data_IF_127320710957
#
_entry.id   IF_127320710957
#
_cell.length_a   1.000
_cell.length_b   1.000
_cell.length_c   1.000
_cell.angle_alpha   90.00
_cell.angle_beta   90.00
_cell.angle_gamma   90.00
#
_symmetry.space_group_name_H-M   'P 1'
#
loop_
_entity.id
_entity.type
_entity.pdbx_description
1 polymer ?
#
# COMPACT_ATOMS: atom_id res chain seq x y z
N UNK A 1 -33.57 1.33 -27.19
CA UNK A 1 -33.18 0.16 -26.12
C UNK A 1 -33.20 -0.78 -28.14
N UNK A 2 -31.85 -1.53 -27.80
CA UNK A 2 -31.93 -2.14 -29.33
C UNK A 2 -32.14 -3.68 -28.93
N UNK A 3 -33.37 -4.06 -29.25
CA UNK A 3 -33.86 -5.36 -29.45
C UNK A 3 -32.95 -6.29 -30.15
N UNK A 4 -32.04 -7.09 -29.53
CA UNK A 4 -31.04 -8.46 -30.31
C UNK A 4 -32.04 -9.41 -30.98
N UNK A 5 -32.17 -9.72 -32.46
CA UNK A 5 -33.01 -10.19 -32.86
C UNK A 5 -32.97 -11.72 -33.30
N UNK A 6 -33.85 -12.47 -32.96
CA UNK A 6 -33.84 -13.77 -32.59
C UNK A 6 -32.66 -14.50 -33.30
N UNK A 7 -32.72 -14.37 -34.53
CA UNK A 7 -31.60 -14.78 -35.53
C UNK A 7 -30.05 -14.39 -34.91
N UNK A 8 -30.09 -13.39 -34.07
CA UNK A 8 -28.83 -12.63 -34.09
C UNK A 8 -28.42 -13.80 -32.19
N UNK A 9 -29.43 -13.97 -31.59
CA UNK A 9 -29.05 -14.94 -30.45
C UNK A 9 -28.94 -15.93 -30.87
N UNK A 10 -29.28 -16.78 -32.36
CA UNK A 10 -28.92 -18.08 -32.29
C UNK A 10 -27.37 -18.25 -33.34
N UNK A 11 -27.15 -17.22 -33.45
CA UNK A 11 -26.45 -16.86 -34.11
C UNK A 11 -24.89 -16.71 -33.04
N UNK A 12 -24.91 -15.98 -32.43
CA UNK A 12 -24.29 -15.95 -30.94
C UNK A 12 -24.04 -16.99 -30.35
N UNK A 13 -25.01 -17.83 -30.21
CA UNK A 13 -24.78 -18.58 -29.13
C UNK A 13 -24.54 -19.95 -30.38
N UNK A 14 -24.41 -20.30 -31.61
CA UNK A 14 -23.44 -21.25 -32.46
C UNK A 14 -22.78 -20.74 -32.52
N UNK A 15 -21.81 -19.39 -32.78
CA UNK A 15 -20.83 -18.93 -32.39
C UNK A 15 -19.86 -19.10 -31.50
N UNK A 16 -20.10 -19.24 -30.25
CA UNK A 16 -19.02 -18.97 -29.24
C UNK A 16 -19.24 -20.67 -28.42
N UNK A 17 -20.84 -21.48 -28.59
CA UNK A 17 -20.21 -22.82 -28.34
C UNK A 17 -19.13 -23.80 -28.99
N UNK A 18 -18.36 -23.86 -28.54
CA UNK A 18 -16.80 -24.63 -28.63
C UNK A 18 -16.88 -26.13 -27.16
N UNK A 19 -17.39 -27.30 -27.51
CA UNK A 19 -17.35 -28.51 -27.33
C UNK A 19 -17.31 -29.48 -26.10
N UNK A 20 -17.64 -28.00 -24.51
CA UNK A 20 -17.82 -28.39 -24.00
C UNK A 20 -19.10 -29.42 -22.69
N UNK A 21 -19.38 -29.98 -22.09
CA UNK A 21 -20.26 -30.71 -22.16
C UNK A 21 -21.77 -29.75 -21.37
N UNK A 22 -21.74 -29.14 -21.07
CA UNK A 22 -22.21 -27.80 -21.15
C UNK A 22 -23.20 -27.20 -22.31
N UNK A 23 -22.44 -27.06 -23.36
CA UNK A 23 -23.08 -27.26 -25.27
C UNK A 23 -24.50 -28.03 -25.11
N UNK A 24 -23.75 -29.25 -24.27
CA UNK A 24 -25.22 -29.96 -25.03
C UNK A 24 -26.32 -30.05 -24.53
N UNK A 25 -26.90 -28.81 -23.47
CA UNK A 25 -27.61 -28.37 -22.44
C UNK A 25 -28.43 -27.47 -23.12
N UNK A 26 -27.60 -26.55 -23.36
CA UNK A 26 -27.53 -25.03 -24.05
C UNK A 26 -27.88 -25.90 -25.91
N UNK A 27 -27.38 -26.61 -26.41
CA UNK A 27 -27.83 -27.24 -27.84
C UNK A 27 -29.20 -27.37 -27.44
N UNK A 28 -29.61 -28.87 -26.53
CA UNK A 28 -30.85 -29.39 -26.38
C UNK A 28 -32.32 -28.11 -26.13
N UNK A 29 -32.10 -27.13 -25.21
CA UNK A 29 -32.38 -25.79 -24.85
C UNK A 29 -32.91 -25.10 -26.47
N UNK A 30 -32.13 -24.89 -27.04
CA UNK A 30 -31.81 -24.24 -28.36
C UNK A 30 -32.81 -24.83 -29.72
N UNK A 31 -32.80 -26.33 -29.36
CA UNK A 31 -33.44 -27.18 -30.10
C UNK A 31 -35.08 -27.29 -29.71
N UNK A 32 -35.32 -27.16 -28.56
CA UNK A 32 -36.69 -27.02 -27.90
C UNK A 32 -36.90 -25.49 -28.77
N UNK A 33 -36.13 -23.99 -28.87
CA UNK A 33 -36.17 -22.95 -29.17
C UNK A 33 -36.45 -23.34 -30.73
N UNK A 34 -36.41 -23.84 -31.38
CA UNK A 34 -36.36 -23.98 -32.92
C UNK A 34 -37.83 -23.92 -33.03
N UNK A 35 -38.13 -25.40 -32.19
CA UNK A 35 -39.95 -25.56 -31.97
C UNK A 35 -40.77 -24.37 -31.98
N UNK A 36 -40.49 -23.21 -31.77
CA UNK A 36 -41.26 -21.84 -32.28
C UNK A 36 -41.41 -21.20 -30.76
N UNK A 37 -40.78 -21.02 -29.75
CA UNK A 37 -41.79 -20.39 -28.67
C UNK A 37 -40.12 -19.22 -27.98
N UNK A 38 -40.55 -17.71 -28.64
CA UNK A 38 -39.60 -17.26 -28.30
C UNK A 38 -39.33 -16.48 -26.99
N UNK A 39 -40.21 -16.76 -26.27
CA UNK A 39 -39.75 -16.66 -24.28
C UNK A 39 -39.27 -17.49 -24.54
N UNK A 40 -38.76 -18.96 -24.50
CA UNK A 40 -37.88 -19.54 -24.09
C UNK A 40 -36.22 -19.30 -24.47
N UNK A 41 -36.12 -18.45 -25.71
CA UNK A 41 -34.85 -18.22 -26.37
C UNK A 41 -34.60 -17.16 -25.51
N UNK A 42 -34.85 -15.95 -24.88
CA UNK A 42 -34.92 -14.57 -24.09
C UNK A 42 -34.34 -15.72 -23.12
N UNK A 43 -35.10 -16.67 -22.20
CA UNK A 43 -34.89 -17.15 -20.82
C UNK A 43 -33.38 -17.82 -21.20
N UNK A 44 -33.04 -18.28 -22.04
CA UNK A 44 -31.78 -19.10 -22.38
C UNK A 44 -30.49 -17.97 -22.37
N UNK A 45 -31.01 -17.19 -23.36
CA UNK A 45 -29.95 -16.11 -23.27
C UNK A 45 -29.66 -15.37 -22.12
N UNK A 46 -30.98 -15.04 -21.35
CA UNK A 46 -30.48 -14.31 -20.06
C UNK A 46 -29.98 -15.59 -18.83
N UNK A 47 -30.17 -16.98 -19.14
CA UNK A 47 -29.23 -17.59 -18.09
C UNK A 47 -27.60 -17.72 -18.26
N UNK A 48 -27.46 -17.71 -19.97
CA UNK A 48 -26.16 -17.57 -20.20
C UNK A 48 -25.26 -16.28 -19.86
N UNK A 49 -25.80 -15.43 -20.35
CA UNK A 49 -25.49 -13.78 -19.52
C UNK A 49 -25.28 -14.01 -18.33
N UNK A 50 -25.59 -14.34 -17.36
CA UNK A 50 -26.01 -14.11 -16.30
C UNK A 50 -23.90 -15.19 -15.65
N UNK A 51 -24.76 -16.42 -16.39
CA UNK A 51 -23.53 -17.27 -16.18
C UNK A 51 -21.99 -16.21 -16.26
N UNK A 52 -22.16 -16.19 -17.47
CA UNK A 52 -21.07 -15.29 -17.93
C UNK A 52 -20.46 -13.85 -16.74
N UNK A 53 -21.39 -13.19 -16.46
CA UNK A 53 -21.36 -12.16 -15.15
C UNK A 53 -20.65 -13.01 -13.74
N UNK A 54 -21.68 -14.41 -13.20
CA UNK A 54 -20.85 -14.70 -12.48
C UNK A 54 -19.83 -15.42 -12.36
N UNK A 55 -19.22 -16.10 -13.60
CA UNK A 55 -17.81 -16.20 -13.50
C UNK A 55 -16.93 -15.02 -14.12
N UNK A 56 -17.30 -13.47 -14.39
CA UNK A 56 -16.42 -12.26 -14.29
C UNK A 56 -16.39 -12.05 -13.25
N UNK A 57 -17.34 -11.80 -11.87
CA UNK A 57 -17.44 -11.53 -10.80
C UNK A 57 -16.23 -12.61 -10.28
N UNK A 58 -16.34 -14.00 -10.10
CA UNK A 58 -15.67 -15.36 -9.67
C UNK A 58 -13.92 -14.79 -9.72
N UNK A 59 -13.57 -14.43 -11.25
CA UNK A 59 -12.03 -13.85 -11.50
C UNK A 59 -12.31 -12.62 -11.01
N UNK A 60 -12.88 -11.53 -10.80
CA UNK A 60 -12.76 -10.35 -10.47
C UNK A 60 -12.40 -10.61 -9.07
N UNK A 61 -13.03 -10.91 -8.07
CA UNK A 61 -12.83 -11.53 -6.91
C UNK A 61 -11.53 -12.07 -6.31
N UNK A 62 -10.96 -13.33 -7.26
CA UNK A 62 -9.79 -13.66 -7.12
C UNK A 62 -8.60 -13.10 -7.38
N UNK A 63 -8.81 -11.41 -8.35
CA UNK A 63 -8.10 -10.62 -8.55
C UNK A 63 -7.92 -9.67 -7.59
N UNK A 64 -8.92 -9.14 -7.24
CA UNK A 64 -9.10 -8.76 -5.50
C UNK A 64 -8.33 -9.23 -5.11
N UNK A 65 -8.17 -10.31 -4.26
CA UNK A 65 -7.57 -11.36 -3.02
C UNK A 65 -6.42 -11.09 -3.65
N UNK A 66 -5.73 -11.31 -4.51
CA UNK A 66 -4.62 -11.24 -4.70
C UNK A 66 -3.99 -9.45 -4.80
N UNK A 67 -4.45 -9.07 -5.29
CA UNK A 67 -4.26 -7.60 -5.06
C UNK A 67 -4.35 -7.25 -3.66
N UNK A 68 -5.12 -7.61 -2.71
CA UNK A 68 -5.34 -7.30 -1.06
C UNK A 68 -3.91 -8.28 -0.33
N UNK A 69 -4.09 -9.05 -0.99
CA UNK A 69 -2.45 -9.97 -0.29
C UNK A 69 -0.97 -9.08 -0.74
N UNK A 70 -1.28 -8.69 -1.77
CA UNK A 70 0.45 -8.12 -2.72
C UNK A 70 -0.01 -6.92 -2.20
N UNK A 71 -0.83 -5.76 -2.08
CA UNK A 71 -1.31 -4.92 -0.74
C UNK A 71 -0.25 -4.74 0.13
N UNK A 72 -0.74 -5.87 1.37
CA UNK A 72 -0.80 -6.23 2.53
C UNK A 72 1.04 -6.34 2.63
N UNK A 73 1.37 -7.60 1.49
CA UNK A 73 2.88 -7.41 1.87
C UNK A 73 3.94 -6.07 1.69
N UNK A 74 3.31 -5.70 1.03
CA UNK A 74 3.94 -4.42 0.18
C UNK A 74 4.07 -3.34 1.62
N UNK A 75 2.85 -3.13 2.07
CA UNK A 75 3.14 -2.38 3.08
C UNK A 75 3.31 -2.81 4.70
N UNK A 76 3.69 -3.96 4.67
CA UNK A 76 4.49 -4.75 5.83
C UNK A 76 5.75 -4.03 5.36
N UNK A 77 6.51 -4.53 4.12
CA UNK A 77 7.81 -3.76 3.71
C UNK A 77 7.83 -2.46 3.77
N UNK A 78 7.51 -2.09 3.52
CA UNK A 78 7.18 -0.11 4.04
C UNK A 78 7.45 0.32 5.00
N UNK A 79 6.63 -0.57 6.10
CA UNK A 79 6.75 0.06 7.31
C UNK A 79 8.08 -1.05 8.15
N UNK A 80 8.63 -1.83 7.42
CA UNK A 80 10.11 -2.19 7.95
C UNK A 80 10.94 -1.28 7.55
N UNK A 81 11.03 -1.08 6.40
CA UNK A 81 11.88 0.03 6.05
C UNK A 81 11.96 1.31 6.48
N UNK A 82 10.86 2.16 6.84
CA UNK A 82 10.86 3.05 7.47
C UNK A 82 10.84 2.87 8.91
N UNK A 83 10.70 1.64 9.75
CA UNK A 83 11.47 1.53 10.86
C UNK A 83 12.99 0.89 10.92
N UNK A 84 13.83 0.42 10.33
CA UNK A 84 15.09 0.68 10.14
C UNK A 84 15.40 1.78 9.68
N UNK A 85 14.92 2.60 8.83
CA UNK A 85 15.27 4.30 8.53
C UNK A 85 15.57 4.80 9.74
N UNK A 86 14.51 4.91 10.71
CA UNK A 86 14.25 5.80 12.05
C UNK A 86 15.20 5.14 12.82
N UNK A 87 15.51 4.05 12.29
CA UNK A 87 16.59 3.55 13.66
C UNK A 87 18.18 3.74 13.37
N UNK A 88 18.25 3.92 11.75
CA UNK A 88 19.51 4.44 11.48
C UNK A 88 19.64 5.97 11.69
N UNK A 89 18.36 6.53 11.53
CA UNK A 89 18.64 8.20 11.66
C UNK A 89 19.03 8.35 13.57
N UNK A 90 18.25 7.89 14.10
CA UNK A 90 18.80 6.98 15.76
C UNK A 90 20.23 7.12 15.93
N UNK A 91 20.21 5.96 15.01
CA UNK A 91 21.98 5.86 15.71
C UNK A 91 23.32 6.56 14.96
N UNK A 92 22.97 7.67 14.01
CA UNK A 92 23.45 8.76 13.17
C UNK A 92 23.68 9.52 14.43
N UNK A 93 22.46 10.22 14.82
CA UNK A 93 21.78 11.10 16.22
C UNK A 93 22.82 10.53 16.87
N UNK A 94 22.74 9.44 18.09
CA UNK A 94 23.90 9.13 18.85
C UNK A 94 25.43 8.91 18.40
N UNK A 95 25.60 8.53 17.10
CA UNK A 95 26.87 9.21 17.23
C UNK A 95 27.02 10.22 16.52
N UNK A 96 26.68 11.24 16.16
CA UNK A 96 27.04 12.74 16.29
C UNK A 96 26.67 13.16 17.37
N UNK A 97 26.16 12.59 18.80
CA UNK A 97 26.17 12.72 19.97
C UNK A 97 27.28 13.04 20.75
N UNK A 98 28.07 11.62 20.47
CA UNK A 98 29.04 10.97 20.76
C UNK A 98 30.44 11.41 20.35
N UNK A 99 30.14 12.19 19.37
CA UNK A 99 31.21 13.08 18.86
C UNK A 99 31.26 14.19 19.41
N UNK A 100 30.25 15.07 19.53
CA UNK A 100 30.32 16.08 20.05
C UNK A 100 30.72 16.25 21.50
N UNK A 101 30.81 14.86 22.64
CA UNK A 101 31.21 14.90 23.70
C UNK A 101 32.57 14.42 23.47
N UNK A 102 33.26 13.57 22.93
CA UNK A 102 34.60 13.22 22.88
C UNK A 102 35.27 14.85 21.99
N UNK A 103 35.23 15.46 21.44
CA UNK A 103 35.40 16.79 20.76
C UNK A 103 35.76 17.72 22.20
N UNK A 104 34.68 17.95 23.12
CA UNK A 104 34.85 18.91 23.89
C UNK A 104 35.69 18.66 24.98
N UNK A 105 36.73 18.80 25.24
CA UNK A 105 37.44 18.85 26.54
C UNK A 105 36.74 19.77 27.06
N UNK A 106 35.87 19.71 28.17
CA UNK A 106 35.90 20.88 29.27
C UNK A 106 36.77 21.90 29.30
N UNK A 107 36.78 22.60 28.64
CA UNK A 107 37.83 23.67 28.70
C UNK A 107 37.01 24.57 30.33
N UNK A 108 37.67 24.20 31.10
CA UNK A 108 36.99 24.74 32.70
C UNK A 108 37.94 26.61 32.43
N UNK A 109 37.14 27.86 31.92
CA UNK A 109 36.98 28.67 31.76
C UNK A 109 38.77 29.15 32.69
N UNK A 110 39.79 29.84 32.49
CA UNK A 110 40.80 30.41 33.10
C UNK A 110 40.22 31.68 33.78
N UNK A 111 38.97 31.88 33.60
CA UNK A 111 37.95 33.11 34.47
C UNK A 111 37.73 32.94 35.85
N UNK A 112 37.19 31.72 36.00
CA UNK A 112 37.56 31.20 37.51
C UNK A 112 38.67 31.11 38.33
N UNK A 113 39.82 31.26 37.80
CA UNK A 113 41.35 31.13 38.55
C UNK A 113 41.61 32.74 38.69
N UNK A 114 41.22 33.74 37.65
CA UNK A 114 41.57 35.15 37.91
C UNK A 114 40.79 36.05 38.32
N UNK A 115 39.40 35.68 38.94
CA UNK A 115 38.70 36.22 39.66
C UNK A 115 39.19 36.73 41.27
N UNK A 116 39.26 35.54 41.79
CA UNK A 116 40.29 35.78 43.53
C UNK A 116 41.59 36.27 43.16
N UNK A 117 42.19 36.26 42.15
CA UNK A 117 43.79 36.97 41.94
C UNK A 117 43.10 38.20 41.56
N UNK A 118 42.17 39.16 40.80
CA UNK A 118 42.08 40.32 40.87
C UNK A 118 41.79 41.27 42.11
N UNK A 119 40.80 40.53 42.58
CA UNK A 119 40.23 41.28 44.16
C UNK A 119 41.18 40.48 44.91
N UNK A 120 42.27 39.99 44.97
CA UNK A 120 43.03 40.09 46.24
C UNK A 120 44.01 41.18 46.24
N UNK A 121 44.32 41.47 44.56
CA UNK A 121 45.60 43.09 43.88
C UNK A 121 44.54 44.05 44.11
N UNK A 122 42.91 44.18 43.82
CA UNK A 122 42.33 45.58 44.57
C UNK A 122 42.44 45.51 46.05
N UNK A 123 42.42 44.09 46.62
CA UNK A 123 42.41 44.83 48.11
C UNK A 123 43.64 45.00 48.42
N UNK A 124 44.80 44.78 48.53
CA UNK A 124 45.95 44.82 48.21
C UNK A 124 46.51 46.68 48.32
N UNK A 125 46.18 46.98 47.05
CA UNK A 125 46.63 48.37 46.17
C UNK A 125 45.24 48.57 47.40
N UNK A 126 44.23 48.90 47.45
CA UNK A 126 43.72 49.99 48.24
C UNK A 126 44.03 50.04 49.49
N UNK A 127 44.45 48.91 50.27
CA UNK A 127 44.85 48.41 51.47
C UNK A 127 46.20 49.03 52.14
N UNK A 128 47.08 49.32 50.57
CA UNK A 128 48.21 50.04 50.71
C UNK A 128 48.07 51.73 50.78
N UNK A 129 47.21 52.37 50.30
CA UNK A 129 46.97 53.57 50.13
C UNK A 129 46.36 54.33 51.27
N UNK A 130 45.66 53.41 52.14
CA UNK A 130 45.01 53.42 53.23
C UNK A 130 45.56 53.99 54.75
N UNK A 131 47.09 53.32 54.78
CA UNK A 131 47.70 53.36 55.64
C UNK A 131 49.13 54.38 55.28
#
# INVERSE_FOLDING_TARGET
>A
METVSREQIYSIIAEELGNDHYIQDLRQKALEIAEGNPSKAQEVYVEYRLKQLEEKIRESEQSIRSLRETWKRENEQRTQEAHRLKLKERSVLRTDWNQTEEINPRKASNWVLFAPVVLVGVVLIYGLVIF
#
